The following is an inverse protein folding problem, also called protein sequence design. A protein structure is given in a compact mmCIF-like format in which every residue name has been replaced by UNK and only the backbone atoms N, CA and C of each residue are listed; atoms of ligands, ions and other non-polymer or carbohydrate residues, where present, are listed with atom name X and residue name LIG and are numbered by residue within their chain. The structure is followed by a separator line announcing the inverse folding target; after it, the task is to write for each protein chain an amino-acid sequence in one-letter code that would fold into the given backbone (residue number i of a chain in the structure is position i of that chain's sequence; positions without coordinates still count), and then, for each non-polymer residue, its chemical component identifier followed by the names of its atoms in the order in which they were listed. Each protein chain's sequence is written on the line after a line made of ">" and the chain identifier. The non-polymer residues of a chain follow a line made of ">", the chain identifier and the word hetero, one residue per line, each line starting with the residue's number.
data_IF_266172105702
#
_entry.id   IF_266172105702
#
_cell.length_a   1.000
_cell.length_b   1.000
_cell.length_c   1.000
_cell.angle_alpha   90.00
_cell.angle_beta   90.00
_cell.angle_gamma   90.00
#
_symmetry.space_group_name_H-M   'P 1'
#
loop_
_entity.id
_entity.type
_entity.pdbx_description
1 polymer ?
#
# COMPACT_ATOMS: atom_id res chain seq x y z
N UNK A 1 -2.57 22.32 23.39
CA UNK A 1 -3.08 22.31 22.36
C UNK A 1 -2.46 23.24 21.53
N UNK A 2 -1.51 22.70 20.51
CA UNK A 2 -0.82 23.52 19.51
C UNK A 2 -1.06 23.56 18.05
N UNK A 3 -1.20 24.55 18.07
CA UNK A 3 -1.66 24.98 16.52
C UNK A 3 -1.05 24.49 15.69
N UNK A 4 -2.00 23.37 14.46
CA UNK A 4 -1.60 23.04 13.42
C UNK A 4 -1.05 23.85 12.42
N UNK A 5 -0.34 24.10 11.77
CA UNK A 5 -0.05 24.59 10.49
C UNK A 5 -0.62 23.97 9.59
N UNK A 6 -0.55 25.13 8.47
CA UNK A 6 -2.00 24.82 7.62
C UNK A 6 -0.91 23.54 6.64
N UNK A 7 0.52 23.64 6.76
CA UNK A 7 1.23 22.38 6.11
C UNK A 7 1.01 21.03 6.84
N UNK A 8 1.12 21.33 8.23
CA UNK A 8 0.41 19.44 8.57
C UNK A 8 -1.17 19.48 8.34
N UNK A 9 -1.80 20.25 8.34
CA UNK A 9 -3.06 19.74 7.82
C UNK A 9 -3.16 18.70 6.37
N UNK A 10 -2.31 19.49 5.33
CA UNK A 10 -2.13 19.23 4.21
C UNK A 10 -1.47 17.75 4.46
N UNK A 11 -0.08 17.40 5.02
CA UNK A 11 0.39 16.25 5.09
C UNK A 11 -0.54 15.04 5.76
N UNK A 12 -1.35 15.68 6.66
CA UNK A 12 -2.23 14.49 7.57
C UNK A 12 -3.30 14.14 6.07
N UNK A 13 -3.95 14.56 5.59
CA UNK A 13 -4.93 14.85 4.61
C UNK A 13 -4.75 13.57 3.77
N UNK A 14 -3.29 13.93 3.56
CA UNK A 14 -2.56 13.36 2.09
C UNK A 14 -2.33 11.81 2.91
N UNK A 15 -1.85 11.88 4.14
CA UNK A 15 -1.30 10.64 4.41
C UNK A 15 -3.07 9.59 5.13
N UNK A 16 -4.20 9.81 5.46
CA UNK A 16 -5.42 9.73 5.76
C UNK A 16 -5.92 9.17 4.18
N UNK A 17 -5.68 10.26 3.43
CA UNK A 17 -6.05 9.67 1.76
C UNK A 17 -5.66 8.49 1.07
N UNK A 18 -3.94 8.48 1.44
CA UNK A 18 -3.37 7.59 0.95
C UNK A 18 -3.62 6.25 1.82
N UNK A 19 -3.76 6.25 3.23
CA UNK A 19 -4.52 4.75 3.86
C UNK A 19 -5.52 4.85 3.67
N UNK A 20 -6.60 5.59 3.46
CA UNK A 20 -8.22 4.76 3.38
C UNK A 20 -8.12 4.48 1.77
N UNK A 21 -7.69 5.29 0.84
CA UNK A 21 -8.35 5.02 -0.78
C UNK A 21 -7.37 4.65 -1.26
N UNK A 22 -6.15 4.80 -1.14
CA UNK A 22 -4.52 3.35 -1.24
C UNK A 22 -4.92 2.20 -0.86
N UNK A 23 -5.48 2.24 0.60
CA UNK A 23 -5.34 0.40 0.78
C UNK A 23 -6.45 0.17 0.19
N UNK A 24 -7.29 0.39 -0.05
CA UNK A 24 -8.94 0.13 -0.50
C UNK A 24 -8.43 -0.47 -1.82
N UNK A 25 -7.77 0.25 -2.23
CA UNK A 25 -7.59 0.48 -3.88
C UNK A 25 -6.43 -1.12 -4.17
N UNK A 26 -5.38 -1.05 -3.20
CA UNK A 26 -4.77 -2.03 -3.24
C UNK A 26 -4.78 -3.01 -2.72
N UNK A 27 -5.88 -3.50 -1.90
CA UNK A 27 -6.20 -4.75 -1.36
C UNK A 27 -7.19 -5.25 -2.43
N UNK A 28 -7.94 -4.38 -2.72
CA UNK A 28 -9.49 -4.82 -3.53
C UNK A 28 -8.68 -5.39 -5.41
N UNK A 29 -8.25 -4.12 -5.61
CA UNK A 29 -7.02 -4.89 -7.34
C UNK A 29 -5.89 -6.22 -6.96
N UNK A 30 -5.45 -6.36 -5.66
CA UNK A 30 -4.50 -7.63 -5.18
C UNK A 30 -4.99 -8.81 -5.33
N UNK A 31 -6.44 -8.97 -4.76
CA UNK A 31 -7.77 -9.95 -4.65
C UNK A 31 -8.27 -10.12 -5.89
N UNK A 32 -8.31 -9.44 -6.67
CA UNK A 32 -9.22 -9.44 -8.10
C UNK A 32 -7.94 -9.79 -8.84
N UNK A 33 -6.24 -9.73 -8.77
CA UNK A 33 -5.09 -9.96 -9.00
C UNK A 33 -5.65 -12.08 -9.17
N UNK A 34 -5.57 -12.14 -8.24
CA UNK A 34 -5.74 -13.73 -7.66
C UNK A 34 -6.67 -14.64 -8.60
N UNK A 35 -7.70 -13.81 -8.95
CA UNK A 35 -8.54 -14.74 -9.66
C UNK A 35 -8.26 -15.04 -10.88
N UNK A 36 -7.43 -14.38 -11.67
CA UNK A 36 -6.89 -14.81 -12.83
C UNK A 36 -6.21 -16.39 -12.77
N UNK A 37 -5.49 -17.27 -14.03
CA UNK A 37 -4.94 -18.05 -13.59
C UNK A 37 -3.44 -17.96 -13.58
N UNK A 38 -2.95 -16.46 -14.27
CA UNK A 38 -1.83 -15.89 -14.24
C UNK A 38 -2.15 -14.37 -13.48
N UNK A 39 -1.24 -14.45 -12.25
CA UNK A 39 -2.04 -13.50 -11.10
C UNK A 39 -0.67 -12.13 -11.46
N UNK A 40 0.59 -12.86 -11.69
CA UNK A 40 1.73 -11.96 -12.24
C UNK A 40 1.77 -10.81 -12.89
N UNK A 41 1.38 -10.76 -14.06
CA UNK A 41 1.15 -9.76 -15.25
C UNK A 41 0.25 -8.50 -14.76
N UNK A 42 -0.89 -8.97 -14.01
CA UNK A 42 -1.84 -8.28 -13.29
C UNK A 42 -1.67 -7.54 -11.88
N UNK A 43 -0.66 -8.30 -11.79
CA UNK A 43 0.10 -7.57 -9.99
C UNK A 43 0.63 -6.25 -10.66
N UNK A 44 2.09 -6.73 -11.51
CA UNK A 44 2.84 -5.68 -12.03
C UNK A 44 1.79 -4.62 -12.43
N UNK A 45 1.10 -4.75 -13.58
CA UNK A 45 -0.06 -3.27 -13.54
C UNK A 45 -0.46 -2.67 -12.62
N UNK A 46 -1.25 -3.28 -12.09
CA UNK A 46 -2.52 -3.37 -10.38
C UNK A 46 -0.87 -1.85 -9.92
N UNK A 47 0.23 -2.93 -9.48
CA UNK A 47 1.21 -1.83 -9.00
C UNK A 47 2.03 -0.61 -9.76
N UNK A 48 1.75 -0.85 -10.96
CA UNK A 48 2.34 0.73 -11.62
C UNK A 48 1.22 1.74 -11.28
N UNK A 49 0.15 1.32 -11.23
CA UNK A 49 -1.17 2.18 -11.73
C UNK A 49 -1.11 2.66 -9.94
N UNK A 50 -1.28 1.85 -8.83
CA UNK A 50 -1.13 2.27 -7.29
C UNK A 50 0.40 3.71 -7.74
N UNK A 51 1.67 3.02 -7.61
CA UNK A 51 2.57 4.08 -7.88
C UNK A 51 2.05 5.21 -8.34
N UNK A 52 1.35 5.48 -10.11
CA UNK A 52 1.08 6.45 -10.48
C UNK A 52 -0.24 7.70 -9.87
N UNK A 53 -1.10 6.55 -9.70
CA UNK A 53 -2.05 7.21 -8.34
C UNK A 53 -1.48 7.84 -7.01
N UNK A 54 -0.09 7.45 -7.10
CA UNK A 54 0.17 7.84 -5.31
C UNK A 54 0.92 9.11 -6.12
N UNK A 55 1.83 9.27 -7.16
CA UNK A 55 2.39 10.24 -7.67
C UNK A 55 1.25 11.33 -8.40
N UNK A 56 -0.06 11.16 -8.71
CA UNK A 56 -0.83 11.97 -9.05
C UNK A 56 -1.39 12.60 -7.64
N UNK A 57 -1.70 11.80 -6.67
CA UNK A 57 -2.27 12.08 -5.18
C UNK A 57 -1.84 13.48 -4.66
N UNK A 58 -0.31 13.05 -4.69
CA UNK A 58 0.95 13.23 -4.38
C UNK A 58 1.28 15.13 -4.41
N UNK A 59 0.93 15.63 -5.61
CA UNK A 59 0.84 16.96 -5.93
C UNK A 59 1.31 17.88 -5.01
N UNK A 60 0.28 18.18 -4.08
CA UNK A 60 0.31 19.00 -2.87
C UNK A 60 1.07 18.47 -1.70
N UNK A 61 1.10 17.37 -1.73
CA UNK A 61 2.01 16.96 -0.08
C UNK A 61 3.55 16.85 -1.01
N UNK A 62 4.00 17.10 -2.20
CA UNK A 62 5.38 16.89 -3.00
C UNK A 62 6.19 18.10 -2.00
N UNK A 63 5.65 19.61 -1.88
CA UNK A 63 6.13 21.12 -1.94
C UNK A 63 6.32 20.80 -0.26
N UNK A 64 5.77 19.97 0.44
CA UNK A 64 5.91 20.09 2.09
C UNK A 64 6.65 18.57 2.66
N UNK A 65 6.68 18.00 1.74
CA UNK A 65 7.26 16.48 1.37
C UNK A 65 8.53 16.37 2.20
N UNK A 66 9.61 17.12 1.16
CA UNK A 66 10.83 17.80 1.44
C UNK A 66 11.57 18.00 2.65
N UNK A 67 10.04 18.58 3.81
CA UNK A 67 10.19 19.12 5.26
C UNK A 67 10.31 18.18 5.64
N UNK A 68 9.24 17.36 5.65
CA UNK A 68 9.32 15.54 6.48
C UNK A 68 9.84 14.41 6.10
N UNK A 69 10.83 14.35 4.82
CA UNK A 69 11.65 13.69 4.99
C UNK A 69 13.20 14.19 5.61
N UNK A 70 13.23 15.69 5.52
CA UNK A 70 13.95 15.83 6.26
C UNK A 70 14.72 15.72 7.67
N UNK A 71 13.14 14.80 7.92
CA UNK A 71 12.92 14.71 9.37
C UNK A 71 13.55 13.31 9.46
N UNK A 72 13.29 12.49 8.29
CA UNK A 72 13.85 10.95 8.29
C UNK A 72 15.07 10.54 7.13
N UNK A 73 16.06 11.61 7.43
CA UNK A 73 17.56 10.96 6.71
C UNK A 73 17.65 9.92 6.10
N UNK A 74 18.08 9.33 5.11
CA UNK A 74 18.86 8.22 4.54
C UNK A 74 17.41 7.11 4.10
N UNK A 75 17.99 6.04 3.45
CA UNK A 75 16.85 4.88 2.92
C UNK A 75 16.38 3.98 4.08
N UNK A 76 17.10 4.15 5.64
CA UNK A 76 16.32 3.63 6.45
C UNK A 76 15.35 4.79 7.25
N UNK A 77 15.47 5.93 6.89
CA UNK A 77 14.48 6.81 7.26
C UNK A 77 13.55 6.92 5.84
N UNK A 78 13.36 6.57 4.93
CA UNK A 78 12.21 6.15 4.10
C UNK A 78 11.56 5.30 4.92
N UNK A 79 12.12 4.16 4.74
CA UNK A 79 11.40 2.40 5.25
C UNK A 79 10.91 2.99 6.82
N UNK A 80 11.01 3.75 7.55
CA UNK A 80 10.68 3.97 9.11
C UNK A 80 9.14 5.18 8.68
N UNK A 81 9.73 6.13 7.93
CA UNK A 81 8.43 6.81 7.46
C UNK A 81 7.12 5.93 6.96
N UNK A 82 7.57 5.10 5.62
CA UNK A 82 6.92 4.33 5.42
C UNK A 82 6.35 3.34 6.52
N UNK A 83 6.80 2.52 7.16
CA UNK A 83 6.12 2.04 8.06
C UNK A 83 5.15 2.68 9.16
N UNK A 84 5.62 4.02 9.66
CA UNK A 84 5.24 4.81 10.67
C UNK A 84 3.98 5.85 10.06
N UNK A 85 3.98 6.01 8.75
CA UNK A 85 3.05 6.74 8.55
C UNK A 85 2.02 6.60 7.60
N UNK A 86 2.06 5.74 6.68
CA UNK A 86 1.98 4.84 5.86
C UNK A 86 1.71 3.21 6.01
N UNK A 87 1.29 2.56 6.81
CA UNK A 87 1.49 1.16 7.59
C UNK A 87 0.66 0.49 6.12
N UNK A 88 -0.53 0.60 6.07
CA UNK A 88 -1.41 0.07 5.15
C UNK A 88 -1.27 -0.25 3.37
N UNK A 89 -0.22 1.36 3.10
CA UNK A 89 0.47 1.33 1.90
C UNK A 89 1.04 0.36 1.65
N UNK A 90 2.14 0.43 3.24
CA UNK A 90 3.08 -1.02 2.82
C UNK A 90 2.62 -1.84 3.20
N UNK A 91 1.63 -2.36 3.67
CA UNK A 91 1.14 -3.96 3.46
C UNK A 91 0.68 -3.84 2.36
N UNK A 92 -0.18 -3.12 1.17
CA UNK A 92 -0.85 -3.09 0.07
C UNK A 92 0.92 -3.34 -0.53
N UNK A 93 1.90 -2.62 -0.78
CA UNK A 93 2.94 -2.64 -1.55
C UNK A 93 3.62 -4.56 -1.38
N UNK A 94 3.21 -4.46 0.25
CA UNK A 94 3.78 -6.10 -0.07
C UNK A 94 2.89 -7.37 -0.12
N UNK A 95 1.70 -6.75 -0.22
CA UNK A 95 1.22 -7.79 -0.46
C UNK A 95 0.97 -7.77 -1.91
N UNK A 96 1.07 -6.87 -3.24
CA UNK A 96 1.18 -7.02 -4.67
C UNK A 96 2.45 -7.62 -4.87
N UNK A 97 3.67 -6.96 -4.21
CA UNK A 97 5.14 -8.04 -4.31
C UNK A 97 5.36 -9.44 -4.61
N UNK A 98 4.50 -9.78 -2.85
CA UNK A 98 4.35 -11.21 -3.01
C UNK A 98 3.41 -12.10 -4.10
N UNK A 99 2.35 -11.27 -4.85
CA UNK A 99 1.69 -12.15 -5.76
C UNK A 99 2.32 -11.46 -7.24
N UNK A 100 3.22 -10.64 -7.08
CA UNK A 100 4.11 -10.47 -8.41
C UNK A 100 5.12 -11.76 -8.58
N UNK A 101 5.86 -12.07 -7.53
CA UNK A 101 6.83 -13.26 -7.03
C UNK A 101 6.34 -14.75 -6.94
N UNK A 102 5.07 -14.72 -7.24
CA UNK A 102 4.49 -16.00 -7.32
C UNK A 102 4.51 -16.60 -6.24
N UNK A 103 4.78 -16.19 -4.84
CA UNK A 103 4.69 -16.57 -3.62
C UNK A 103 3.26 -16.63 -3.03
N UNK A 104 2.34 -15.91 -3.73
CA UNK A 104 0.87 -15.61 -3.43
C UNK A 104 0.04 -16.15 -4.41
N UNK A 105 -0.55 -17.40 -4.73
CA UNK A 105 -2.03 -17.76 -5.87
C UNK A 105 -3.11 -18.38 -5.04
N UNK A 106 -3.99 -17.87 -5.79
CA UNK A 106 -5.20 -18.32 -5.48
C UNK A 106 -5.20 -20.00 -4.68
N UNK A 107 -4.09 -20.85 -5.38
CA UNK A 107 -3.66 -22.02 -5.13
C UNK A 107 -3.37 -22.15 -3.73
N UNK A 108 -2.22 -21.16 -3.90
CA UNK A 108 -1.27 -21.13 -2.24
C UNK A 108 -2.48 -21.44 -1.18
N UNK A 109 -3.08 -20.15 -1.32
CA UNK A 109 -4.47 -19.54 0.20
C UNK A 109 -5.22 -20.45 -0.41
N UNK A 110 -5.56 -21.13 -1.01
CA UNK A 110 -6.70 -22.27 -1.09
C UNK A 110 -6.41 -23.42 0.12
N UNK A 111 -4.40 -23.91 -0.30
CA UNK A 111 -3.86 -24.83 0.46
C UNK A 111 -4.05 -24.64 1.80
N UNK A 112 -3.89 -22.99 2.48
CA UNK A 112 -3.73 -22.58 3.77
C UNK A 112 -5.28 -23.29 4.20
N UNK A 113 -6.00 -23.65 3.11
CA UNK A 113 -7.85 -23.73 4.04
C UNK A 113 -7.67 -25.35 4.77
N UNK A 114 -6.43 -26.24 3.95
CA UNK A 114 -6.62 -27.61 4.85
C UNK A 114 -6.31 -27.45 5.70
N UNK A 115 -5.80 -26.25 6.85
CA UNK A 115 -5.21 -25.98 8.28
C UNK A 115 -6.44 -25.56 8.58
N UNK A 116 -7.47 -24.86 8.35
CA UNK A 116 -8.59 -24.37 8.76
C UNK A 116 -9.82 -25.77 9.43
N UNK A 117 -10.51 -25.48 10.27
CA UNK A 117 -11.67 -26.32 10.28
C UNK A 117 -12.20 -26.56 9.28
N UNK A 118 -13.24 -28.12 8.79
CA UNK A 118 -13.77 -28.12 7.72
C UNK A 118 -15.01 -27.18 8.39
N UNK A 119 -15.79 -26.80 6.80
CA UNK A 119 -16.83 -25.70 7.11
C UNK A 119 -17.93 -25.97 7.45
N UNK A 120 -18.10 -25.38 8.29
CA UNK A 120 -19.52 -25.77 9.21
C UNK A 120 -20.50 -25.95 7.66
N UNK A 121 -21.37 -26.95 7.29
CA UNK A 121 -21.87 -27.12 6.03
C UNK A 121 -21.20 -27.48 4.71
#
# INVERSE_FOLDING_TARGET
>A
MLFRTDEEMIAEKYFRSSQDVGSLFGISAGLSCLQFNDPRPFAMIVTALFFLWGYLSGTSYRRIAKAYLKQYPGLLGGIRFAVTKLPLVALCLSFLSLIMMGFLTAERISSWGYYLPPPPF
#
